data_IF_904583580876
#
_entry.id   IF_904583580876
#
_cell.length_a   1.000
_cell.length_b   1.000
_cell.length_c   1.000
_cell.angle_alpha   90.00
_cell.angle_beta   90.00
_cell.angle_gamma   90.00
#
_symmetry.space_group_name_H-M   'P 1'
#
loop_
_entity.id
_entity.type
_entity.pdbx_description
1 polymer ?
#
# COMPACT_ATOMS: atom_id res chain seq x y z
N UNK A 1 12.97 10.16 6.88
CA UNK A 1 11.83 11.49 7.48
C UNK A 1 10.46 11.42 6.94
N UNK A 2 9.66 11.23 7.68
CA UNK A 2 7.89 11.26 7.45
C UNK A 2 7.42 12.22 8.00
N UNK A 3 6.72 13.16 7.03
CA UNK A 3 6.49 14.90 6.75
C UNK A 3 4.69 14.11 7.38
N UNK A 4 4.26 12.73 6.98
CA UNK A 4 2.53 12.57 7.86
C UNK A 4 2.59 11.33 8.37
N UNK A 5 1.55 10.85 9.47
CA UNK A 5 1.46 9.76 9.63
C UNK A 5 1.08 8.76 8.89
N UNK A 6 0.50 8.90 7.47
CA UNK A 6 0.32 7.95 6.71
C UNK A 6 1.87 7.27 5.93
N UNK A 7 2.88 8.41 5.85
CA UNK A 7 3.84 8.11 5.75
C UNK A 7 4.87 7.29 6.80
N UNK A 8 4.77 7.54 8.03
CA UNK A 8 5.17 6.70 8.88
C UNK A 8 4.92 5.64 8.84
N UNK A 9 3.34 5.13 9.10
CA UNK A 9 2.93 4.07 9.06
C UNK A 9 3.54 3.14 7.93
N UNK A 10 3.36 3.58 6.89
CA UNK A 10 3.84 3.03 5.42
C UNK A 10 5.44 2.69 5.54
N UNK A 11 5.93 3.55 5.87
CA UNK A 11 7.54 3.44 6.49
C UNK A 11 7.93 2.40 7.42
N UNK A 12 7.04 1.98 8.90
CA UNK A 12 7.14 1.42 9.69
C UNK A 12 6.64 -0.19 9.23
N UNK A 13 5.54 -0.47 8.20
CA UNK A 13 4.99 -1.45 7.74
C UNK A 13 6.07 -2.07 6.64
N UNK A 14 7.06 -1.32 5.71
CA UNK A 14 7.95 -1.71 4.78
C UNK A 14 9.12 -1.97 5.26
N UNK A 15 9.59 -1.53 7.00
CA UNK A 15 10.58 -1.94 7.64
C UNK A 15 10.15 -3.93 8.22
N UNK A 16 8.46 -3.79 8.90
CA UNK A 16 8.44 -5.15 9.19
C UNK A 16 8.90 -6.08 8.18
N UNK A 17 8.59 -6.11 6.89
CA UNK A 17 8.48 -6.62 5.67
C UNK A 17 9.81 -7.37 5.34
N UNK A 18 10.47 -6.17 5.54
CA UNK A 18 12.11 -6.69 5.75
C UNK A 18 13.45 -6.80 6.55
N UNK A 19 12.49 -7.07 7.87
CA UNK A 19 12.48 -7.69 9.36
C UNK A 19 13.16 -6.75 10.06
N UNK A 20 12.91 -5.70 9.91
CA UNK A 20 13.92 -4.55 10.44
C UNK A 20 12.93 -4.16 11.56
N UNK A 21 13.70 -4.77 12.73
CA UNK A 21 12.82 -4.50 14.19
C UNK A 21 13.25 -2.90 14.90
N UNK A 22 12.38 -3.26 15.89
CA UNK A 22 13.15 -1.52 16.89
C UNK A 22 14.44 -2.01 17.68
N UNK A 23 15.17 -1.31 18.18
CA UNK A 23 16.42 -1.42 18.84
C UNK A 23 16.35 -1.76 20.02
N UNK A 24 14.70 -2.21 20.52
CA UNK A 24 14.64 -3.17 22.02
C UNK A 24 13.89 -4.84 21.13
N UNK A 25 14.10 -4.85 20.12
CA UNK A 25 13.25 -6.03 19.22
C UNK A 25 12.14 -6.26 19.31
N UNK A 26 11.62 -5.06 19.35
CA UNK A 26 9.62 -4.69 19.12
C UNK A 26 9.64 -4.73 17.29
N UNK A 27 8.59 -4.96 17.25
CA UNK A 27 8.05 -5.02 15.85
C UNK A 27 8.16 -3.65 15.80
N UNK A 28 8.08 -2.85 14.23
CA UNK A 28 8.33 -1.64 14.39
C UNK A 28 6.42 -1.42 13.65
N UNK A 29 5.69 -2.61 13.45
CA UNK A 29 4.66 -2.38 13.37
C UNK A 29 3.23 -1.63 14.86
N UNK A 30 4.35 -2.33 15.78
CA UNK A 30 3.79 -2.41 17.18
C UNK A 30 3.58 -1.00 17.96
N UNK A 31 4.19 -0.09 17.84
CA UNK A 31 4.54 1.14 18.32
C UNK A 31 4.63 2.36 17.05
N UNK A 32 3.35 3.08 17.18
CA UNK A 32 3.96 4.38 16.83
C UNK A 32 4.16 5.25 17.27
N UNK A 33 5.62 5.32 16.68
CA UNK A 33 5.99 7.16 17.37
C UNK A 33 6.16 7.89 16.42
N UNK A 34 5.24 8.01 15.58
CA UNK A 34 4.51 9.02 14.99
C UNK A 34 3.97 10.38 16.20
N UNK A 35 3.26 9.83 17.18
CA UNK A 35 2.90 10.64 18.34
C UNK A 35 3.75 11.90 19.10
N UNK A 36 5.13 11.38 18.91
CA UNK A 36 6.18 11.67 19.41
C UNK A 36 6.83 13.28 18.95
N UNK A 37 6.63 12.94 17.75
CA UNK A 37 7.34 14.52 16.93
C UNK A 37 6.39 14.68 15.63
N UNK A 38 5.30 13.95 15.57
CA UNK A 38 4.58 14.33 14.76
C UNK A 38 4.65 14.43 13.05
N UNK A 39 4.89 15.82 12.62
CA UNK A 39 5.76 16.05 11.36
C UNK A 39 7.05 16.25 10.71
N UNK A 40 7.65 16.22 12.19
CA UNK A 40 9.21 16.67 12.63
C UNK A 40 9.53 14.56 12.95
N UNK A 41 8.81 13.76 12.64
CA UNK A 41 9.40 12.16 12.93
C UNK A 41 10.32 12.12 11.81
N UNK A 42 11.35 11.89 12.45
CA UNK A 42 12.17 10.83 11.97
C UNK A 42 12.75 9.79 12.43
N UNK A 43 13.49 9.16 11.37
CA UNK A 43 14.02 7.01 11.42
C UNK A 43 15.26 7.01 11.02
N UNK A 44 16.20 6.17 11.89
CA UNK A 44 17.42 6.12 11.95
C UNK A 44 17.80 4.46 12.02
N UNK A 45 18.86 3.82 11.22
CA UNK A 45 19.22 2.31 11.75
C UNK A 45 20.15 2.83 12.44
N UNK A 46 20.07 1.93 14.19
CA UNK A 46 21.11 1.68 14.95
C UNK A 46 21.64 0.54 14.34
N UNK A 47 23.22 -0.04 15.05
CA UNK A 47 24.10 -1.17 15.42
C UNK A 47 23.67 -1.69 13.95
N UNK A 48 24.42 -1.53 12.93
CA UNK A 48 24.45 -1.94 11.60
C UNK A 48 23.32 -2.52 10.50
N UNK A 49 22.49 -1.84 11.16
CA UNK A 49 21.59 -1.73 9.43
C UNK A 49 20.33 -2.64 10.02
N UNK A 50 20.17 -3.26 10.99
CA UNK A 50 19.16 -4.29 11.52
C UNK A 50 18.12 -3.76 12.59
N UNK A 51 18.60 -2.56 13.24
CA UNK A 51 17.88 -1.68 14.15
C UNK A 51 17.49 -0.91 13.78
N UNK A 52 15.76 -0.29 14.16
CA UNK A 52 15.55 0.66 13.68
C UNK A 52 15.67 2.03 15.17
N UNK A 53 15.42 3.24 15.29
CA UNK A 53 15.28 4.49 16.05
C UNK A 53 14.98 5.49 15.55
N UNK A 54 14.04 6.40 15.99
CA UNK A 54 13.60 7.53 15.87
C UNK A 54 13.64 8.60 16.86
N UNK A 55 13.44 9.27 16.00
CA UNK A 55 14.20 11.13 16.82
C UNK A 55 13.57 11.87 16.05
N UNK A 56 13.21 13.39 16.74
CA UNK A 56 13.25 14.52 15.85
C UNK A 56 13.54 14.82 14.77
N UNK A 57 13.58 15.34 13.38
CA UNK A 57 13.84 16.07 12.14
C UNK A 57 15.13 16.45 13.17
N UNK A 58 14.76 17.73 13.77
CA UNK A 58 16.20 18.63 13.84
C UNK A 58 17.27 17.77 14.58
N UNK A 59 17.28 16.84 15.69
CA UNK A 59 18.56 16.21 15.91
C UNK A 59 19.17 15.26 14.88
N UNK A 60 18.57 14.77 14.13
CA UNK A 60 19.25 14.89 13.19
C UNK A 60 20.18 15.39 11.99
N UNK A 61 19.37 16.44 11.94
CA UNK A 61 19.86 17.86 10.98
C UNK A 61 21.12 18.11 12.05
N UNK A 62 21.70 18.54 13.45
CA UNK A 62 22.37 19.01 14.58
C UNK A 62 23.29 17.92 14.42
N UNK A 63 23.29 16.86 14.27
CA UNK A 63 24.36 16.21 13.34
C UNK A 63 24.43 15.56 12.70
N UNK A 64 24.37 16.53 11.51
CA UNK A 64 25.02 16.68 9.82
C UNK A 64 24.69 14.79 8.91
N UNK A 65 23.32 14.66 10.10
CA UNK A 65 23.44 13.48 8.92
C UNK A 65 22.56 13.87 7.71
N UNK A 66 22.48 13.23 6.75
CA UNK A 66 21.39 13.47 5.58
C UNK A 66 20.25 12.69 5.77
N UNK A 67 19.45 13.40 5.34
CA UNK A 67 17.84 13.14 5.94
C UNK A 67 17.24 12.69 3.89
N UNK A 68 16.84 11.65 3.91
CA UNK A 68 16.13 11.51 2.89
C UNK A 68 14.57 10.97 3.14
N UNK A 69 13.90 11.84 3.02
CA UNK A 69 12.34 11.96 2.44
C UNK A 69 11.57 10.44 2.07
N UNK A 70 10.72 9.88 2.89
CA UNK A 70 10.10 8.78 2.84
C UNK A 70 9.11 9.46 2.20
N UNK A 71 8.56 9.02 0.73
CA UNK A 71 7.54 9.02 -0.21
C UNK A 71 6.93 7.87 -0.61
N UNK A 72 5.48 7.60 0.03
CA UNK A 72 5.04 6.45 -0.26
C UNK A 72 4.46 6.48 -1.58
N UNK A 73 5.33 5.14 -2.74
CA UNK A 73 5.17 5.18 -3.72
C UNK A 73 3.66 4.91 -4.17
N UNK A 74 2.88 6.50 -4.55
CA UNK A 74 1.50 6.10 -5.28
C UNK A 74 1.17 5.19 -6.11
N UNK A 75 0.39 4.12 -6.01
CA UNK A 75 -0.21 3.08 -6.72
C UNK A 75 0.51 3.19 -8.25
N UNK A 76 1.89 2.58 -8.80
CA UNK A 76 2.56 2.66 -9.77
C UNK A 76 1.71 2.49 -10.59
N UNK A 77 1.25 3.56 -11.29
CA UNK A 77 1.04 3.96 -13.00
C UNK A 77 2.26 3.41 -14.09
N UNK A 78 2.13 2.75 -14.40
CA UNK A 78 2.44 2.02 -15.57
C UNK A 78 2.12 2.59 -17.17
N UNK A 79 3.79 2.97 -17.92
CA UNK A 79 2.83 3.13 -19.17
C UNK A 79 2.34 1.36 -19.62
N UNK A 80 2.22 1.66 -21.42
CA UNK A 80 2.10 -0.22 -21.57
C UNK A 80 2.94 -0.47 -22.24
N UNK A 81 4.66 0.67 -22.28
CA UNK A 81 5.37 -0.21 -22.69
C UNK A 81 6.07 -0.93 -21.38
N UNK A 82 6.30 0.06 -20.34
CA UNK A 82 6.63 -0.77 -18.87
C UNK A 82 5.76 -1.79 -18.59
N UNK A 83 4.32 -1.89 -18.75
CA UNK A 83 3.65 -3.54 -18.01
C UNK A 83 4.43 -4.07 -18.79
N UNK A 84 4.39 -3.96 -20.43
CA UNK A 84 4.81 -5.52 -21.17
C UNK A 84 6.08 -5.95 -20.85
N UNK A 85 7.17 -4.89 -20.67
CA UNK A 85 7.85 -5.46 -20.17
C UNK A 85 8.55 -6.42 -18.73
N UNK A 86 7.13 -6.04 -17.93
CA UNK A 86 7.69 -6.58 -16.56
C UNK A 86 6.35 -7.33 -15.84
N UNK A 87 5.48 -7.32 -16.87
CA UNK A 87 3.83 -8.40 -15.84
C UNK A 87 4.18 -9.71 -16.06
N UNK A 88 3.73 -10.04 -14.76
CA UNK A 88 4.01 -11.57 -14.68
C UNK A 88 2.37 -12.57 -14.86
N UNK A 89 2.85 -13.38 -14.87
CA UNK A 89 1.92 -14.69 -14.83
C UNK A 89 0.86 -14.74 -13.74
N UNK A 90 -0.51 -14.07 -14.41
CA UNK A 90 -1.97 -13.77 -13.61
C UNK A 90 -1.86 -12.69 -12.71
N UNK A 91 -1.00 -11.54 -13.46
CA UNK A 91 -1.44 -10.16 -13.09
C UNK A 91 -2.35 -9.51 -14.63
N UNK A 92 -3.13 -8.89 -13.88
CA UNK A 92 -4.25 -7.87 -14.45
C UNK A 92 -3.96 -6.58 -14.53
N UNK A 93 -3.68 -5.67 -15.26
CA UNK A 93 -3.07 -4.15 -15.44
C UNK A 93 -4.32 -3.82 -15.98
N UNK A 94 -5.31 -2.65 -15.48
CA UNK A 94 -6.09 -2.23 -16.46
C UNK A 94 -6.26 -0.47 -16.05
N UNK A 95 -6.82 0.05 -17.69
CA UNK A 95 -6.92 1.79 -17.39
C UNK A 95 -8.13 1.88 -17.92
N UNK A 96 -8.94 2.34 -16.63
CA UNK A 96 -9.95 3.17 -16.60
C UNK A 96 -11.23 3.54 -17.38
N UNK A 97 -9.76 4.21 -18.01
CA UNK A 97 -10.60 5.17 -19.16
C UNK A 97 -10.59 5.04 -20.60
N UNK A 98 -9.97 3.89 -20.72
CA UNK A 98 -9.90 3.26 -22.15
C UNK A 98 -10.91 2.01 -22.19
N UNK A 99 -11.21 1.50 -21.00
CA UNK A 99 -11.90 0.61 -20.39
C UNK A 99 -10.56 -0.80 -21.01
N UNK A 100 -9.19 -0.71 -21.01
CA UNK A 100 -8.39 -1.70 -21.20
C UNK A 100 -8.04 -2.71 -20.53
N UNK A 101 -7.87 -3.76 -20.37
CA UNK A 101 -6.98 -4.73 -19.56
C UNK A 101 -6.02 -5.25 -20.09
N UNK A 102 -4.30 -5.21 -19.78
CA UNK A 102 -3.53 -6.40 -20.08
C UNK A 102 -3.40 -7.41 -19.22
N UNK A 103 -3.21 -8.94 -19.69
CA UNK A 103 -2.71 -9.61 -18.75
C UNK A 103 -1.62 -10.50 -19.49
N UNK A 104 -0.93 -10.90 -18.55
CA UNK A 104 -0.35 -12.53 -19.01
C UNK A 104 -0.67 -13.81 -18.38
N UNK A 105 -0.97 -14.39 -19.43
CA UNK A 105 -2.07 -15.81 -19.55
C UNK A 105 -0.99 -16.86 -20.58
N UNK A 106 -0.92 -18.03 -19.67
CA UNK A 106 0.08 -19.08 -20.36
C UNK A 106 1.04 -18.65 -20.94
N UNK A 107 1.90 -17.48 -20.54
CA UNK A 107 2.56 -16.89 -21.26
C UNK A 107 2.35 -16.18 -22.25
N UNK A 108 1.26 -15.88 -22.93
CA UNK A 108 1.00 -14.85 -23.81
C UNK A 108 0.11 -13.59 -23.06
N UNK A 109 0.93 -12.55 -23.91
CA UNK A 109 0.04 -11.60 -23.63
C UNK A 109 -1.34 -10.83 -23.94
N UNK A 110 -1.84 -10.80 -23.18
CA UNK A 110 -3.81 -10.96 -23.53
C UNK A 110 -3.78 -9.32 -23.43
N UNK A 111 -4.35 -8.28 -24.71
CA UNK A 111 -5.35 -6.99 -24.28
C UNK A 111 -6.51 -7.07 -24.51
N UNK A 112 -6.98 -6.42 -24.46
CA UNK A 112 -8.64 -6.60 -24.92
C UNK A 112 -9.30 -5.63 -23.58
N UNK A 113 -10.53 -5.29 -23.98
CA UNK A 113 -11.76 -4.84 -23.29
C UNK A 113 -11.77 -5.63 -21.65
N UNK A 114 -12.05 -4.37 -20.90
CA UNK A 114 -12.20 -5.24 -19.75
C UNK A 114 -13.75 -5.98 -19.44
N UNK A 115 -14.66 -5.53 -19.84
CA UNK A 115 -15.43 -6.52 -20.02
C UNK A 115 -15.78 -7.83 -20.73
N UNK A 116 -14.64 -8.04 -21.17
CA UNK A 116 -14.76 -9.48 -21.36
C UNK A 116 -16.07 -9.91 -22.80
N UNK A 117 -16.19 -8.79 -23.16
CA UNK A 117 -17.25 -8.89 -24.58
C UNK A 117 -16.18 -9.49 -25.29
N UNK A 118 -16.74 -11.06 -26.07
CA UNK A 118 -15.70 -11.92 -26.87
C UNK A 118 -15.61 -10.92 -28.10
N UNK A 119 -15.24 -10.37 -28.18
CA UNK A 119 -14.81 -9.63 -29.37
C UNK A 119 -13.67 -10.64 -30.00
N UNK A 120 -14.39 -11.66 -30.85
CA UNK A 120 -13.91 -12.43 -31.89
C UNK A 120 -13.56 -10.86 -32.92
N UNK A 121 -12.49 -10.82 -32.79
CA UNK A 121 -11.47 -9.99 -33.40
C UNK A 121 -11.16 -8.71 -32.93
N UNK A 122 -10.07 -8.71 -31.82
CA UNK A 122 -9.56 -7.27 -31.42
C UNK A 122 -8.20 -6.66 -32.50
N UNK A 123 -8.62 -6.34 -33.38
CA UNK A 123 -7.59 -5.63 -34.55
C UNK A 123 -7.97 -4.37 -34.83
N UNK A 124 -7.38 -3.66 -34.22
CA UNK A 124 -6.75 -2.35 -34.60
C UNK A 124 -6.83 -1.36 -33.30
N UNK A 125 -6.39 -1.07 -32.07
CA UNK A 125 -6.74 -0.24 -31.39
C UNK A 125 -5.23 0.82 -30.95
N UNK A 126 -5.30 1.96 -31.31
CA UNK A 126 -4.48 2.45 -31.22
C UNK A 126 -4.63 2.82 -29.59
N UNK A 127 -3.19 2.33 -28.88
CA UNK A 127 -3.04 2.26 -27.38
C UNK A 127 -1.58 3.49 -27.32
N UNK A 128 -2.16 4.74 -26.68
CA UNK A 128 -1.35 6.19 -26.22
C UNK A 128 -0.22 6.20 -25.62
N UNK A 129 1.39 6.35 -25.84
CA UNK A 129 1.95 5.79 -25.15
C UNK A 129 2.38 6.45 -23.69
N UNK A 130 1.71 7.68 -23.54
CA UNK A 130 1.17 7.96 -22.73
C UNK A 130 0.52 7.40 -21.59
N UNK A 131 -0.68 6.23 -21.85
CA UNK A 131 -1.50 5.92 -21.25
C UNK A 131 -1.22 5.14 -19.59
N UNK A 132 -1.71 5.27 -18.99
CA UNK A 132 -1.91 4.60 -17.46
C UNK A 132 -2.12 3.33 -17.29
N UNK A 133 -1.36 2.44 -16.48
CA UNK A 133 -2.44 1.29 -16.38
C UNK A 133 -1.96 1.46 -15.03
N UNK A 134 -2.92 0.78 -14.11
CA UNK A 134 -3.35 0.38 -12.70
C UNK A 134 -3.02 -1.45 -12.63
N UNK A 135 -2.29 -1.84 -11.60
CA UNK A 135 -2.43 -2.95 -11.56
C UNK A 135 -3.71 -3.43 -10.59
N UNK A 136 -4.14 -4.57 -11.11
CA UNK A 136 -5.92 -4.99 -11.07
C UNK A 136 -5.55 -5.93 -9.63
N UNK A 137 -5.79 -4.89 -7.86
CA UNK A 137 -5.63 -5.61 -6.89
C UNK A 137 -6.91 -7.18 -6.90
N UNK A 138 -5.83 -7.90 -6.37
CA UNK A 138 -7.02 -9.19 -5.85
C UNK A 138 -7.71 -8.88 -4.78
N UNK A 139 -9.08 -9.01 -5.47
CA UNK A 139 -10.43 -8.77 -4.50
C UNK A 139 -10.20 -10.05 -3.76
N UNK A 140 -10.98 -9.81 -2.04
CA UNK A 140 -11.18 -11.16 -1.47
C UNK A 140 -12.48 -11.14 -1.31
N UNK A 141 -13.04 -12.30 -0.99
CA UNK A 141 -14.61 -12.09 -0.32
C UNK A 141 -14.68 -11.13 1.07
N UNK A 142 -15.49 -11.25 1.26
CA UNK A 142 -15.97 -9.87 2.71
C UNK A 142 -15.10 -11.58 4.09
N UNK A 143 -15.27 -12.80 3.91
CA UNK A 143 -14.68 -13.70 4.64
C UNK A 143 -13.48 -13.84 5.05
N UNK A 144 -12.63 -13.56 3.86
CA UNK A 144 -11.75 -14.13 3.38
C UNK A 144 -10.63 -12.66 4.11
N UNK A 145 -10.96 -11.45 3.79
CA UNK A 145 -10.47 -10.28 4.44
C UNK A 145 -10.81 -10.29 5.51
N UNK A 146 -12.43 -10.65 6.27
CA UNK A 146 -12.72 -10.53 7.58
C UNK A 146 -11.92 -11.75 8.33
N UNK A 147 -11.43 -12.80 7.91
CA UNK A 147 -10.60 -13.70 8.23
C UNK A 147 -8.97 -13.34 8.72
N UNK A 148 -8.51 -12.65 7.34
CA UNK A 148 -7.42 -12.04 7.27
C UNK A 148 -6.75 -10.67 8.55
N UNK A 149 -8.27 -10.01 8.69
CA UNK A 149 -8.06 -9.25 9.48
C UNK A 149 -8.14 -9.46 11.23
N UNK A 150 -8.76 -10.66 11.31
CA UNK A 150 -9.16 -11.23 12.68
C UNK A 150 -7.56 -12.34 12.86
N UNK A 151 -6.67 -12.72 11.73
CA UNK A 151 -5.25 -12.42 12.27
C UNK A 151 -4.64 -11.41 12.08
N UNK A 152 -4.72 -9.84 12.41
CA UNK A 152 -4.37 -9.38 12.42
C UNK A 152 -3.33 -8.48 11.49
N UNK A 153 -4.04 -8.87 9.89
CA UNK A 153 -3.83 -8.59 8.85
C UNK A 153 -4.83 -7.21 8.63
N UNK A 154 -3.48 -5.83 8.00
CA UNK A 154 -4.66 -4.70 7.43
C UNK A 154 -5.38 -5.54 6.22
N UNK A 155 -6.65 -5.07 5.87
CA UNK A 155 -7.17 -5.17 4.78
C UNK A 155 -7.57 -3.82 4.39
N UNK A 156 -8.09 -3.73 2.96
CA UNK A 156 -8.69 -2.35 2.21
C UNK A 156 -9.68 -3.12 1.46
N UNK A 157 -10.77 -1.75 1.66
CA UNK A 157 -12.25 -2.16 0.86
C UNK A 157 -12.19 -1.55 -0.92
N UNK A 158 -13.04 -2.23 -1.56
CA UNK A 158 -12.82 -1.75 -2.66
C UNK A 158 -12.76 0.08 -2.75
N UNK A 159 -13.64 0.43 -1.66
CA UNK A 159 -13.65 2.12 -1.74
C UNK A 159 -12.58 2.65 -1.48
N UNK A 160 -11.32 2.05 -0.88
CA UNK A 160 -10.22 2.80 -0.72
C UNK A 160 -9.75 3.30 1.26
N UNK A 161 -10.90 2.43 2.05
CA UNK A 161 -10.78 2.58 2.64
C UNK A 161 -9.90 1.40 3.47
N UNK A 162 -8.95 1.75 4.52
CA UNK A 162 -7.81 0.98 4.73
C UNK A 162 -8.43 0.47 6.24
N UNK A 163 -8.13 -0.94 7.14
CA UNK A 163 -9.01 -1.24 8.32
C UNK A 163 -8.03 -1.97 9.01
N UNK A 164 -7.09 -1.68 10.07
CA UNK A 164 -6.26 -2.15 11.16
C UNK A 164 -6.91 -2.47 12.41
N UNK A 165 -6.67 -4.01 12.85
CA UNK A 165 -7.20 -3.84 14.26
C UNK A 165 -5.25 -3.18 14.87
N UNK A 166 -5.99 -2.47 16.06
CA UNK A 166 -5.06 -1.53 16.98
C UNK A 166 -5.38 -2.95 18.51
N UNK A 167 -6.39 -3.15 18.64
CA UNK A 167 -6.78 -4.01 19.86
C UNK A 167 -7.82 -5.10 19.76
N UNK A 168 -7.94 -5.82 20.52
CA UNK A 168 -9.28 -6.66 20.32
C UNK A 168 -10.48 -6.06 19.77
N UNK A 169 -10.96 -4.91 20.25
CA UNK A 169 -12.23 -4.25 20.12
C UNK A 169 -12.21 -3.06 19.33
N UNK A 170 -10.67 -2.23 18.98
CA UNK A 170 -10.39 -1.06 18.58
C UNK A 170 -10.12 -1.00 17.15
N UNK A 171 -10.66 -0.83 16.24
CA UNK A 171 -10.33 -0.41 14.39
C UNK A 171 -10.53 0.50 14.42
N UNK A 172 -8.93 1.08 13.56
CA UNK A 172 -8.73 2.20 13.11
C UNK A 172 -8.60 2.21 11.20
N UNK A 173 -10.14 3.12 10.96
CA UNK A 173 -10.16 2.90 9.68
C UNK A 173 -9.80 4.19 9.11
N UNK A 174 -8.68 3.75 8.00
CA UNK A 174 -8.13 5.50 7.53
C UNK A 174 -8.65 5.31 5.96
N UNK A 175 -8.92 6.90 5.45
CA UNK A 175 -9.76 6.68 4.46
C UNK A 175 -8.49 6.81 2.98
N UNK A 176 -9.69 7.01 2.02
CA UNK A 176 -8.85 6.61 0.97
C UNK A 176 -7.16 7.94 0.71
N UNK A 177 -7.80 9.06 1.19
CA UNK A 177 -6.58 10.18 1.38
C UNK A 177 -5.63 9.80 2.35
N UNK A 178 -5.42 9.08 2.73
CA UNK A 178 -4.60 9.12 4.40
C UNK A 178 -4.95 10.37 5.42
N UNK A 179 -6.37 10.89 4.92
CA UNK A 179 -6.05 12.29 5.93
C UNK A 179 -7.01 12.22 7.23
N UNK A 180 -7.94 11.24 6.97
CA UNK A 180 -9.20 11.12 8.01
C UNK A 180 -8.98 9.40 8.56
N UNK A 181 -8.14 9.41 10.07
CA UNK A 181 -8.39 8.38 10.98
C UNK A 181 -9.32 8.13 11.79
N UNK A 182 -10.51 7.69 11.69
CA UNK A 182 -11.51 7.42 12.48
C UNK A 182 -11.17 5.90 13.68
N UNK A 183 -11.67 5.88 15.10
CA UNK A 183 -11.23 4.86 15.78
C UNK A 183 -13.39 4.31 16.13
N UNK A 184 -13.50 3.12 15.66
CA UNK A 184 -14.58 2.71 16.46
C UNK A 184 -14.43 1.10 16.43
N UNK A 185 -15.16 0.60 16.83
CA UNK A 185 -15.62 -1.32 17.45
C UNK A 185 -15.54 -1.74 16.17
N UNK A 186 -15.11 -3.01 16.41
CA UNK A 186 -15.34 -4.32 15.15
C UNK A 186 -16.96 -4.30 14.97
N UNK A 187 -17.34 -4.17 16.17
CA UNK A 187 -19.29 -4.41 16.25
C UNK A 187 -20.05 -3.01 15.63
N UNK A 188 -19.17 -2.42 15.35
CA UNK A 188 -19.94 -1.18 14.84
C UNK A 188 -19.90 -1.51 13.35
N UNK A 189 -18.25 -1.53 12.80
CA UNK A 189 -18.14 -1.81 11.59
C UNK A 189 -18.74 -3.04 10.91
N UNK A 190 -18.79 -3.79 11.47
CA UNK A 190 -19.22 -5.09 10.90
C UNK A 190 -20.74 -5.78 11.43
N UNK A 191 -21.45 -4.77 11.70
CA UNK A 191 -22.62 -5.42 12.39
C UNK A 191 -23.93 -4.64 11.65
N UNK A 192 -23.40 -4.93 10.09
CA UNK A 192 -24.64 -4.80 8.94
C UNK A 192 -24.76 -6.47 8.96
N UNK A 193 -25.87 -6.73 8.61
CA UNK A 193 -26.96 -7.67 8.72
C UNK A 193 -26.97 -7.93 6.74
#
# INVERSE_FOLDING_TARGET
HCDTEEKANNFLNECDKQGIAWTDGDKTTEINCWFWYKKDTSYACSEGKSKLTFESLEHYKDKGLEIIKWEIDKMKELTFKEVIANIKEGEVWENNKMNLVIKLIEGRIYIGDRYDNEVDGFIGQYIPLTLKFELQRKKYSFEEAFKAYEEGKEIESCEGCKFKRCDKDVVLIIDFAGDKIKRSSCEELFSIK
#
